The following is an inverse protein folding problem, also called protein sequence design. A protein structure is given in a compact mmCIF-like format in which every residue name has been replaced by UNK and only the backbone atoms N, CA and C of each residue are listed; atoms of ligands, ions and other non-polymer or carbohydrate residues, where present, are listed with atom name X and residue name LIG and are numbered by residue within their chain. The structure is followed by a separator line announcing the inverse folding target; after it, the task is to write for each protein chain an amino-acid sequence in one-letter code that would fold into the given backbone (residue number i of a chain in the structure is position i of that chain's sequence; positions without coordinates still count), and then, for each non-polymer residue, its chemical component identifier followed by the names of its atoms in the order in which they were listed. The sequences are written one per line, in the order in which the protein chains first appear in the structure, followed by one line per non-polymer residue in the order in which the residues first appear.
data_IF_342302156178
#
_entry.id   IF_342302156178
#
_cell.length_a   1.000
_cell.length_b   1.000
_cell.length_c   1.000
_cell.angle_alpha   90.00
_cell.angle_beta   90.00
_cell.angle_gamma   90.00
#
_symmetry.space_group_name_H-M   'P 1'
#
loop_
_entity.id
_entity.type
_entity.pdbx_description
1 polymer ?
#
# COMPACT_ATOMS: atom_id res chain seq x y z
N UNK A 1 67.90 -5.06 46.77
CA UNK A 1 67.68 -3.61 46.27
C UNK A 1 66.97 -3.79 44.75
N UNK A 2 65.95 -2.84 44.60
CA UNK A 2 65.59 -2.30 44.04
C UNK A 2 64.62 -3.32 42.46
N UNK A 3 63.47 -3.15 41.98
CA UNK A 3 62.39 -1.97 42.58
C UNK A 3 61.12 -2.30 41.24
N UNK A 4 60.36 -2.37 41.76
CA UNK A 4 58.79 -1.80 41.20
C UNK A 4 58.52 -2.02 39.95
N UNK A 5 57.57 -2.83 39.18
CA UNK A 5 57.35 -3.36 38.07
C UNK A 5 55.53 -3.50 38.49
N UNK A 6 55.03 -2.18 38.50
CA UNK A 6 53.20 -2.53 38.54
C UNK A 6 52.48 -2.37 37.10
N UNK A 7 52.19 -3.50 36.96
CA UNK A 7 51.54 -3.64 35.29
C UNK A 7 49.95 -3.50 35.87
N UNK A 8 49.39 -2.60 34.74
CA UNK A 8 47.92 -2.30 35.65
C UNK A 8 47.06 -3.27 34.71
N UNK A 9 46.07 -3.43 35.69
CA UNK A 9 44.86 -4.20 35.00
C UNK A 9 44.27 -3.20 34.22
N UNK A 10 44.30 -3.37 32.81
CA UNK A 10 43.54 -2.68 32.05
C UNK A 10 42.23 -3.04 31.60
N UNK A 11 41.42 -2.05 31.87
CA UNK A 11 39.65 -2.71 32.30
C UNK A 11 38.79 -3.25 30.84
N UNK A 12 38.25 -4.60 31.07
CA UNK A 12 37.65 -4.51 29.79
C UNK A 12 36.59 -3.47 29.42
N UNK A 13 37.08 -2.82 28.16
CA UNK A 13 35.68 -1.76 27.96
C UNK A 13 34.77 -2.47 27.11
N UNK A 14 33.81 -2.16 27.67
CA UNK A 14 32.64 -2.75 26.94
C UNK A 14 32.01 -2.28 26.13
N UNK A 15 32.64 -2.97 25.28
CA UNK A 15 32.52 -2.59 23.68
C UNK A 15 30.85 -2.53 23.56
N UNK A 16 30.52 -1.77 23.45
CA UNK A 16 28.65 -2.06 22.70
C UNK A 16 28.98 -2.57 21.92
N UNK A 17 28.45 -4.17 21.77
CA UNK A 17 27.72 -4.27 20.15
C UNK A 17 27.07 -3.63 19.72
N UNK A 18 27.17 -3.22 18.24
CA UNK A 18 25.86 -2.30 18.03
C UNK A 18 25.02 -3.64 17.58
N UNK A 19 24.16 -3.25 18.27
CA UNK A 19 22.77 -4.08 17.64
C UNK A 19 22.52 -4.19 16.52
N UNK A 20 23.17 -5.39 15.68
CA UNK A 20 22.99 -5.80 14.15
C UNK A 20 21.39 -6.14 14.25
N UNK A 21 20.62 -5.28 14.16
CA UNK A 21 19.13 -5.26 14.02
C UNK A 21 19.56 -5.80 12.05
N UNK A 22 19.43 -6.56 11.88
CA UNK A 22 19.23 -7.35 10.88
C UNK A 22 18.16 -6.82 10.36
N UNK A 23 18.31 -5.42 10.09
CA UNK A 23 17.25 -4.81 9.15
C UNK A 23 16.84 -5.46 7.47
N UNK A 24 16.42 -6.58 8.23
CA UNK A 24 14.88 -7.04 7.05
C UNK A 24 14.50 -5.89 6.03
N UNK A 25 15.42 -5.04 5.38
CA UNK A 25 14.89 -4.18 4.65
C UNK A 25 13.84 -4.37 4.07
N UNK A 26 12.74 -3.91 4.63
CA UNK A 26 11.34 -4.08 4.27
C UNK A 26 11.75 -3.25 2.29
N UNK A 27 12.52 -3.79 1.69
CA UNK A 27 12.11 -3.30 0.44
C UNK A 27 11.03 -3.44 -0.18
N UNK A 28 10.47 -1.76 -0.31
CA UNK A 28 9.19 -1.95 -0.98
C UNK A 28 9.17 -1.66 -2.66
N UNK A 29 8.26 -2.80 -3.00
CA UNK A 29 8.33 -3.58 -4.27
C UNK A 29 7.22 -2.73 -5.03
N UNK A 30 6.24 -1.90 -4.38
CA UNK A 30 5.40 -1.51 -5.11
C UNK A 30 5.71 -0.07 -6.10
N UNK A 31 5.47 0.04 -7.47
CA UNK A 31 6.37 1.54 -8.53
C UNK A 31 5.66 2.73 -7.37
N UNK A 32 4.21 3.09 -6.42
CA UNK A 32 3.71 3.61 -6.45
C UNK A 32 3.47 3.39 -4.77
N UNK A 33 3.19 4.54 -4.02
CA UNK A 33 2.89 3.79 -2.58
C UNK A 33 1.35 3.99 -2.61
N UNK A 34 0.82 3.09 -1.23
CA UNK A 34 -0.58 3.34 -1.39
C UNK A 34 -1.35 3.89 -0.51
N UNK A 35 -2.17 5.01 -0.85
CA UNK A 35 -2.90 5.75 -0.25
C UNK A 35 -4.01 5.08 0.90
N UNK A 36 -4.34 5.61 2.01
CA UNK A 36 -5.52 4.69 2.86
C UNK A 36 -6.70 5.54 2.21
N UNK A 37 -7.46 5.60 1.13
CA UNK A 37 -8.33 6.23 0.47
C UNK A 37 -9.75 5.57 0.11
N UNK A 38 -11.55 5.96 0.94
CA UNK A 38 -12.09 5.53 0.78
C UNK A 38 -12.94 5.92 -0.77
N UNK A 39 -13.23 5.17 -1.90
CA UNK A 39 -13.86 5.85 -2.59
C UNK A 39 -14.78 5.11 -3.18
N UNK A 40 -16.34 5.71 -3.69
CA UNK A 40 -17.34 4.78 -3.85
C UNK A 40 -16.87 4.37 -5.52
N UNK A 41 -16.82 2.86 -5.64
CA UNK A 41 -16.84 2.24 -6.99
C UNK A 41 -17.88 1.46 -7.71
N UNK A 42 -18.36 0.96 -8.78
CA UNK A 42 -18.93 0.03 -9.13
C UNK A 42 -18.00 -0.91 -9.69
N UNK A 43 -18.20 -2.13 -9.57
CA UNK A 43 -17.32 -2.91 -9.90
C UNK A 43 -18.34 -4.00 -10.97
N UNK A 44 -18.13 -4.69 -12.02
CA UNK A 44 -18.42 -5.33 -13.30
C UNK A 44 -17.51 -6.91 -12.94
N UNK A 45 -18.35 -7.75 -13.23
CA UNK A 45 -17.57 -8.90 -13.26
C UNK A 45 -18.37 -10.23 -14.03
N UNK A 46 -17.58 -11.29 -13.45
CA UNK A 46 -17.95 -12.36 -14.14
C UNK A 46 -17.47 -13.35 -12.61
N UNK A 47 -19.03 -14.00 -12.42
CA UNK A 47 -19.04 -14.89 -10.67
C UNK A 47 -18.34 -16.46 -11.30
N UNK A 48 -17.57 -16.97 -10.32
CA UNK A 48 -17.40 -18.12 -10.44
C UNK A 48 -18.35 -19.65 -11.32
N UNK A 49 -19.53 -19.18 -11.23
CA UNK A 49 -20.69 -19.63 -12.13
C UNK A 49 -20.80 -18.99 -13.48
N UNK A 50 -20.08 -18.38 -13.78
CA UNK A 50 -20.51 -18.10 -15.62
C UNK A 50 -21.38 -16.14 -15.42
N UNK A 51 -22.15 -16.16 -14.07
CA UNK A 51 -22.84 -15.14 -14.24
C UNK A 51 -22.09 -13.65 -13.91
N UNK A 52 -23.04 -12.36 -14.61
CA UNK A 52 -22.26 -10.80 -14.58
C UNK A 52 -22.83 -10.74 -13.37
N UNK A 53 -21.99 -9.79 -12.41
CA UNK A 53 -22.84 -9.05 -11.55
C UNK A 53 -21.91 -7.68 -11.85
N UNK A 54 -22.84 -7.04 -10.88
CA UNK A 54 -22.64 -5.30 -11.30
C UNK A 54 -23.14 -4.89 -9.49
N UNK A 55 -21.76 -4.64 -9.27
CA UNK A 55 -22.07 -4.28 -7.40
C UNK A 55 -21.38 -2.94 -6.94
N UNK A 56 -21.98 -2.30 -5.95
CA UNK A 56 -21.26 -1.16 -5.52
C UNK A 56 -20.09 -1.71 -4.66
N UNK A 57 -19.36 -1.09 -4.43
CA UNK A 57 -17.69 -1.45 -3.76
C UNK A 57 -17.36 -0.04 -2.83
N UNK A 58 -16.56 -0.27 -2.29
CA UNK A 58 -15.78 0.87 -1.77
C UNK A 58 -13.99 0.57 -2.03
N UNK A 59 -13.56 1.13 -1.89
CA UNK A 59 -11.38 1.07 -2.01
C UNK A 59 -11.12 1.29 -0.58
N UNK A 60 -10.40 0.51 -0.08
CA UNK A 60 -9.75 0.94 1.14
C UNK A 60 -8.48 1.36 0.82
N UNK A 61 -7.39 1.14 0.01
CA UNK A 61 -6.07 1.50 -0.61
C UNK A 61 -6.12 1.71 -1.89
N UNK A 62 -5.64 2.85 -2.77
CA UNK A 62 -5.44 3.01 -3.84
C UNK A 62 -3.99 3.36 -3.88
N UNK A 63 -3.63 2.82 -5.52
CA UNK A 63 -2.48 3.82 -6.19
C UNK A 63 -2.46 3.88 -7.54
N UNK A 64 -1.60 4.14 -8.31
CA UNK A 64 -1.40 4.57 -9.46
C UNK A 64 -2.18 3.26 -10.03
N UNK A 65 -1.16 1.73 -9.83
CA UNK A 65 -1.52 0.56 -10.52
C UNK A 65 -3.06 -0.19 -10.11
N UNK A 66 -3.72 0.43 -9.20
CA UNK A 66 -4.96 -0.16 -8.72
C UNK A 66 -5.77 0.31 -7.65
N UNK A 67 -5.97 -0.76 -6.85
CA UNK A 67 -6.51 -0.40 -5.61
C UNK A 67 -6.95 -1.84 -4.59
N UNK A 68 -7.23 -1.81 -3.18
CA UNK A 68 -7.73 -2.82 -2.57
C UNK A 68 -8.90 -2.45 -2.34
N UNK A 69 -10.27 -3.22 -2.92
CA UNK A 69 -11.62 -3.53 -3.08
C UNK A 69 -12.20 -4.09 -1.59
N UNK A 70 -13.04 -3.63 -0.88
CA UNK A 70 -13.92 -4.19 -0.25
C UNK A 70 -15.08 -4.79 -0.35
N UNK A 71 -15.42 -5.83 -0.73
CA UNK A 71 -16.50 -6.41 -1.67
C UNK A 71 -17.47 -7.59 -1.00
N UNK A 72 -18.30 -8.15 -0.75
CA UNK A 72 -18.78 -9.25 -0.51
C UNK A 72 -19.09 -10.65 -1.28
N UNK A 73 -19.01 -10.21 -2.70
CA UNK A 73 -18.79 -10.96 -3.60
C UNK A 73 -17.55 -11.94 -3.59
N UNK A 74 -17.57 -13.32 -3.47
CA UNK A 74 -16.52 -14.01 -3.64
C UNK A 74 -15.11 -14.02 -4.73
N UNK A 75 -14.35 -13.45 -5.20
CA UNK A 75 -13.15 -13.58 -6.36
C UNK A 75 -12.24 -14.07 -6.41
N UNK A 76 -11.83 -14.35 -7.24
CA UNK A 76 -10.46 -15.66 -7.62
C UNK A 76 -9.52 -14.57 -7.79
N UNK A 77 -8.40 -14.99 -7.60
CA UNK A 77 -7.06 -14.38 -8.63
C UNK A 77 -7.04 -14.73 -10.15
N UNK A 78 -6.78 -13.33 -10.94
CA UNK A 78 -6.85 -13.73 -12.34
C UNK A 78 -8.14 -13.27 -13.21
N UNK A 79 -9.51 -13.32 -12.17
CA UNK A 79 -10.55 -12.50 -12.65
C UNK A 79 -10.26 -11.11 -13.19
N UNK A 80 -11.12 -10.81 -14.49
CA UNK A 80 -11.10 -9.82 -15.05
C UNK A 80 -12.51 -9.09 -14.25
N UNK A 81 -12.15 -7.46 -14.29
CA UNK A 81 -13.03 -6.98 -13.60
C UNK A 81 -12.94 -5.50 -14.40
N UNK A 82 -14.20 -5.00 -14.79
CA UNK A 82 -14.41 -3.38 -14.77
C UNK A 82 -15.27 -2.73 -13.92
N UNK A 83 -14.03 -1.66 -13.84
CA UNK A 83 -14.54 -0.95 -12.74
C UNK A 83 -14.50 0.36 -13.07
N UNK A 84 -15.86 0.96 -12.61
CA UNK A 84 -16.22 2.27 -12.81
C UNK A 84 -15.97 3.50 -11.57
N UNK A 85 -15.02 4.67 -11.53
CA UNK A 85 -15.32 5.56 -10.24
C UNK A 85 -16.73 6.67 -10.26
N UNK A 86 -17.16 6.22 -8.81
CA UNK A 86 -18.74 7.00 -9.34
C UNK A 86 -18.50 8.84 -9.60
N UNK A 87 -16.83 8.88 -8.92
CA UNK A 87 -16.98 10.45 -8.62
C UNK A 87 -16.62 10.83 -9.94
N UNK A 88 -15.88 9.89 -10.55
CA UNK A 88 -15.75 10.56 -12.44
C UNK A 88 -15.88 10.03 -13.52
N UNK A 89 -17.02 9.05 -13.16
CA UNK A 89 -18.12 8.13 -14.40
C UNK A 89 -16.58 7.90 -15.33
N UNK A 90 -15.15 7.59 -14.93
CA UNK A 90 -14.43 7.08 -15.79
C UNK A 90 -14.49 5.18 -15.55
N UNK A 91 -13.95 4.12 -16.26
CA UNK A 91 -14.27 3.17 -16.12
C UNK A 91 -12.51 2.44 -16.32
N UNK A 92 -12.34 1.44 -16.09
CA UNK A 92 -10.81 0.99 -16.34
C UNK A 92 -11.11 -0.18 -16.05
N UNK A 93 -10.53 -1.34 -17.20
CA UNK A 93 -9.94 -2.55 -16.85
C UNK A 93 -9.21 -2.71 -16.05
N UNK A 94 -9.57 -4.43 -15.45
CA UNK A 94 -8.59 -4.86 -13.51
C UNK A 94 -8.85 -5.92 -14.20
N UNK A 95 -7.66 -6.64 -13.82
CA UNK A 95 -7.44 -7.79 -13.07
C UNK A 95 -7.34 -7.98 -11.40
N UNK A 96 -8.00 -9.18 -10.93
CA UNK A 96 -7.86 -9.94 -9.30
C UNK A 96 -6.36 -10.27 -8.96
N UNK A 97 -5.48 -9.21 -8.60
CA UNK A 97 -4.17 -9.91 -8.05
C UNK A 97 -4.16 -10.79 -6.90
N UNK A 98 -5.29 -10.48 -5.72
CA UNK A 98 -5.91 -11.75 -4.95
C UNK A 98 -6.99 -11.46 -4.14
N UNK A 99 -7.41 -12.67 -3.80
CA UNK A 99 -9.00 -11.74 -2.85
C UNK A 99 -8.93 -12.79 -1.31
N UNK A 100 -9.28 -12.34 -0.57
CA UNK A 100 -9.07 -12.97 0.59
C UNK A 100 -10.14 -12.11 1.56
N UNK A 101 -10.98 -13.42 2.17
CA UNK A 101 -12.22 -13.02 3.25
C UNK A 101 -11.45 -12.86 4.79
N UNK A 102 -11.86 -11.78 4.95
CA UNK A 102 -11.26 -11.05 6.24
C UNK A 102 -12.26 -11.12 7.87
N UNK A 103 -11.43 -10.57 9.08
CA UNK A 103 -12.78 -11.52 9.72
C UNK A 103 -14.04 -10.85 10.46
N UNK A 104 -14.12 -9.67 9.11
CA UNK A 104 -14.69 -8.47 8.93
C UNK A 104 -16.72 -9.44 8.86
N UNK A 105 -15.90 -10.24 7.59
CA UNK A 105 -16.62 -10.98 6.44
C UNK A 105 -16.64 -10.40 5.58
N UNK A 106 -16.00 -9.86 5.07
CA UNK A 106 -15.89 -9.14 3.57
C UNK A 106 -14.61 -9.80 3.01
N UNK A 107 -15.07 -9.68 1.89
CA UNK A 107 -13.56 -10.02 0.78
C UNK A 107 -12.76 -8.54 0.96
N UNK A 108 -11.34 -8.85 1.12
CA UNK A 108 -10.48 -7.67 0.51
C UNK A 108 -10.20 -8.27 -0.77
N UNK A 109 -9.74 -7.49 -1.85
CA UNK A 109 -9.74 -7.47 -2.98
C UNK A 109 -8.85 -6.51 -3.76
N UNK A 110 -7.44 -7.48 -4.23
CA UNK A 110 -6.85 -6.62 -4.65
C UNK A 110 -6.84 -6.74 -6.36
N UNK A 111 -6.75 -5.31 -6.42
CA UNK A 111 -6.85 -4.84 -8.40
C UNK A 111 -5.94 -4.61 -8.82
N UNK A 112 -5.14 -5.27 -10.28
CA UNK A 112 -4.35 -4.12 -10.98
C UNK A 112 -4.74 -3.90 -11.86
N UNK A 113 -4.58 -2.41 -12.67
CA UNK A 113 -5.26 -1.82 -14.05
C UNK A 113 -4.19 -2.49 -15.30
N UNK A 114 -5.29 -2.78 -16.42
CA UNK A 114 -5.01 -3.45 -17.33
C UNK A 114 -4.12 -2.09 -18.09
N UNK A 115 -4.59 -1.32 -18.26
CA UNK A 115 -3.85 0.67 -18.36
C UNK A 115 -3.78 1.11 -17.33
N UNK A 116 -2.43 1.42 -16.43
CA UNK A 116 -2.62 2.37 -15.63
C UNK A 116 -1.94 4.05 -16.02
N UNK A 117 -2.30 3.85 -16.73
CA UNK A 117 -1.80 5.12 -18.25
C UNK A 117 -2.93 6.04 -18.01
N UNK A 118 -4.60 5.59 -17.61
CA UNK A 118 -5.80 6.07 -18.07
C UNK A 118 -5.94 7.34 -16.72
N UNK A 119 -5.12 7.22 -15.46
CA UNK A 119 -5.32 8.49 -14.94
C UNK A 119 -6.93 7.87 -14.25
N UNK A 120 -7.03 7.24 -13.48
CA UNK A 120 -8.48 6.53 -13.50
C UNK A 120 -8.86 7.26 -11.75
N UNK A 121 -8.04 7.52 -10.93
CA UNK A 121 -8.14 8.27 -9.87
C UNK A 121 -8.47 9.67 -10.20
N UNK A 122 -7.97 10.45 -10.86
CA UNK A 122 -7.80 11.56 -11.37
C UNK A 122 -6.60 11.99 -10.24
N UNK A 123 -5.09 11.56 -9.47
CA UNK A 123 -4.89 11.80 -8.52
C UNK A 123 -3.31 11.43 -8.75
N UNK A 124 -2.22 12.27 -8.32
CA UNK A 124 -0.69 11.86 -8.27
C UNK A 124 -0.78 11.06 -7.55
N UNK A 125 0.29 10.18 -7.37
CA UNK A 125 0.84 8.86 -6.15
C UNK A 125 1.90 9.28 -5.60
N UNK A 126 2.46 9.35 -4.52
CA UNK A 126 4.07 9.46 -4.30
C UNK A 126 4.72 8.14 -4.43
N UNK A 127 6.17 8.38 -4.78
CA UNK A 127 7.03 7.31 -5.67
C UNK A 127 7.56 6.69 -3.97
N UNK A 128 7.80 5.31 -4.01
CA UNK A 128 8.39 5.04 -2.69
C UNK A 128 10.20 5.73 -2.71
N UNK A 129 10.34 6.15 -1.33
CA UNK A 129 10.97 6.95 -0.87
C UNK A 129 10.92 8.80 -0.93
N UNK A 130 9.73 9.18 -1.21
CA UNK A 130 8.89 10.85 -1.47
C UNK A 130 9.05 11.23 0.17
N UNK A 131 9.57 12.21 0.30
CA UNK A 131 9.49 12.85 1.37
C UNK A 131 8.06 13.48 1.10
N UNK A 132 7.14 12.99 2.44
CA UNK A 132 5.99 13.77 2.63
C UNK A 132 6.21 15.46 2.29
N UNK A 133 5.01 16.44 1.27
CA UNK A 133 5.11 17.31 1.60
C UNK A 133 4.67 17.63 2.76
N UNK A 134 5.47 18.39 3.46
CA UNK A 134 5.67 18.92 4.96
C UNK A 134 4.58 20.25 4.35
N UNK A 135 3.10 20.47 5.19
CA UNK A 135 2.63 21.99 5.26
C UNK A 135 2.94 22.51 5.57
N UNK A 136 3.49 23.95 5.09
CA UNK A 136 4.58 25.23 5.32
C UNK A 136 3.19 25.57 7.05
N UNK A 137 3.79 25.13 7.98
CA UNK A 137 3.13 25.91 8.99
C UNK A 137 3.33 27.39 8.70
N UNK A 138 2.32 28.04 8.33
CA UNK A 138 2.42 29.25 8.59
C UNK A 138 2.43 29.95 7.10
N UNK A 139 0.80 29.81 6.78
CA UNK A 139 -0.10 30.69 5.77
C UNK A 139 -0.88 31.44 6.05
N UNK A 140 -0.05 32.09 7.36
CA UNK A 140 -1.46 33.37 7.93
C UNK A 140 -2.39 34.14 6.73
N UNK A 141 -3.37 33.34 6.53
CA UNK A 141 -4.57 34.25 5.87
C UNK A 141 -4.76 35.85 5.96
N UNK A 142 -4.16 36.32 4.86
CA UNK A 142 -4.32 37.81 4.91
C UNK A 142 -5.94 38.03 4.51
N UNK A 143 -6.32 38.88 6.25
CA UNK A 143 -7.69 39.41 5.64
C UNK A 143 -7.14 40.58 5.19
#
# INVERSE_FOLDING_TARGET
MNGRGKKRIDGLRSGKVPVGVLHFRYRERRRTLRVTLTLPVIAHGVNDQGEKFCVRCATRSINKQGAQLVMDEPLVAGQDLLLVNENTNRSTESRVVYAKKERDGHFYVGVEFVNAENNFWKMTFPLPGARPLRRPIGSKAMA
#
